data_IF_480965764345
#
_entry.id   IF_480965764345
#
_cell.length_a   1.000
_cell.length_b   1.000
_cell.length_c   1.000
_cell.angle_alpha   90.00
_cell.angle_beta   90.00
_cell.angle_gamma   90.00
#
_symmetry.space_group_name_H-M   'P 1'
#
loop_
_entity.id
_entity.type
_entity.pdbx_description
1 polymer ?
#
# COMPACT_ATOMS: atom_id res chain seq x y z
N UNK A 1 14.92 2.73 39.86
CA UNK A 1 14.70 1.44 39.39
C UNK A 1 15.42 1.43 37.86
N UNK A 2 16.85 0.92 37.61
CA UNK A 2 17.11 1.11 36.31
C UNK A 2 16.63 -0.48 35.76
N UNK A 3 15.78 -0.65 34.52
CA UNK A 3 15.78 -2.05 34.10
C UNK A 3 17.09 -2.44 33.69
N UNK A 4 17.41 -3.54 34.12
CA UNK A 4 18.77 -4.32 33.21
C UNK A 4 19.05 -3.89 31.66
N UNK A 5 20.08 -3.69 30.96
CA UNK A 5 19.97 -3.79 29.38
C UNK A 5 19.67 -5.04 28.92
N UNK A 6 19.57 -5.96 29.76
CA UNK A 6 19.28 -7.11 29.41
C UNK A 6 17.61 -7.44 28.93
N UNK A 7 17.14 -7.12 29.51
CA UNK A 7 15.69 -6.94 29.85
C UNK A 7 14.66 -6.44 29.19
N UNK A 8 15.11 -5.12 28.94
CA UNK A 8 14.74 -3.75 28.23
C UNK A 8 14.88 -4.02 26.51
N UNK A 9 15.91 -4.93 26.38
CA UNK A 9 16.03 -5.78 24.78
C UNK A 9 15.03 -7.11 25.00
N UNK A 10 14.75 -7.84 25.92
CA UNK A 10 13.73 -8.29 25.99
C UNK A 10 12.02 -8.12 25.95
N UNK A 11 11.98 -7.00 26.65
CA UNK A 11 10.66 -6.00 26.03
C UNK A 11 10.69 -5.78 24.83
N UNK A 12 11.63 -5.04 24.13
CA UNK A 12 11.39 -4.45 23.02
C UNK A 12 11.20 -5.80 21.68
N UNK A 13 11.68 -7.07 22.06
CA UNK A 13 11.24 -7.94 21.11
C UNK A 13 10.29 -8.62 21.45
N UNK A 14 9.58 -8.14 22.80
CA UNK A 14 7.86 -9.08 22.64
C UNK A 14 7.06 -7.84 22.26
N UNK A 15 7.12 -6.75 22.55
CA UNK A 15 6.74 -5.30 21.79
C UNK A 15 6.56 -5.29 20.59
N UNK A 16 7.96 -5.88 19.71
CA UNK A 16 7.57 -5.70 18.35
C UNK A 16 6.91 -7.10 18.35
N UNK A 17 7.08 -8.49 18.80
CA UNK A 17 6.24 -9.83 18.31
C UNK A 17 4.62 -8.93 18.57
N UNK A 18 3.54 -8.43 19.48
CA UNK A 18 2.71 -7.94 19.97
C UNK A 18 2.43 -7.21 18.08
N UNK A 19 3.40 -5.99 17.96
CA UNK A 19 3.53 -5.44 16.89
C UNK A 19 3.25 -5.91 15.51
N UNK A 20 4.15 -6.85 15.31
CA UNK A 20 4.10 -8.26 14.40
C UNK A 20 3.01 -8.91 14.48
N UNK A 21 1.47 -8.85 15.17
CA UNK A 21 0.61 -9.81 15.30
C UNK A 21 -0.54 -9.03 15.22
N UNK A 22 -0.59 -7.89 15.17
CA UNK A 22 -1.48 -6.81 14.63
C UNK A 22 -1.70 -6.38 13.34
N UNK A 23 -3.10 -6.53 13.18
CA UNK A 23 -3.85 -6.56 12.31
C UNK A 23 -4.10 -5.38 11.56
N UNK A 24 -4.09 -4.99 10.66
CA UNK A 24 -4.79 -3.55 10.77
C UNK A 24 -6.04 -3.64 9.51
N UNK A 25 -7.11 -3.09 9.50
CA UNK A 25 -8.18 -3.18 9.09
C UNK A 25 -8.03 -2.77 7.79
N UNK A 26 -8.56 -2.51 6.39
CA UNK A 26 -8.03 -2.14 5.47
C UNK A 26 -9.29 -2.29 4.21
N UNK A 27 -10.55 -1.55 4.22
CA UNK A 27 -11.42 -1.92 3.72
C UNK A 27 -11.94 -2.97 4.46
N UNK A 28 -12.26 -4.06 3.39
CA UNK A 28 -12.92 -5.29 3.73
C UNK A 28 -11.86 -6.70 4.04
N UNK A 29 -10.86 -5.91 3.85
CA UNK A 29 -9.38 -7.27 4.22
C UNK A 29 -8.70 -6.45 5.56
N UNK A 30 -8.67 -7.56 5.86
CA UNK A 30 -7.54 -7.38 7.28
C UNK A 30 -5.39 -7.66 6.55
N UNK A 31 -4.70 -6.52 7.07
CA UNK A 31 -3.31 -7.23 6.42
C UNK A 31 -2.52 -7.18 7.77
N UNK A 32 -1.45 -8.08 8.10
CA UNK A 32 -0.67 -8.21 8.90
C UNK A 32 0.17 -6.79 8.86
N UNK A 33 0.47 -5.94 10.18
CA UNK A 33 0.95 -4.87 10.26
C UNK A 33 2.54 -4.93 9.89
N UNK A 34 3.30 -6.40 10.05
CA UNK A 34 4.66 -6.96 9.95
C UNK A 34 4.61 -6.59 8.33
N UNK A 35 3.56 -6.97 7.36
CA UNK A 35 3.56 -6.49 5.46
C UNK A 35 3.51 -5.16 5.58
N UNK A 36 2.95 -4.08 6.29
CA UNK A 36 2.73 -3.07 6.13
C UNK A 36 4.37 -1.82 6.67
N UNK A 37 5.12 -2.95 7.78
CA UNK A 37 6.12 -2.28 8.22
C UNK A 37 7.48 -2.61 7.03
N UNK A 38 7.20 -3.60 6.51
CA UNK A 38 7.66 -3.75 5.64
C UNK A 38 7.81 -3.00 3.78
N UNK A 39 6.84 -1.70 3.90
CA UNK A 39 6.70 -1.23 2.74
C UNK A 39 7.77 -0.10 3.18
N UNK A 40 8.40 0.32 2.24
CA UNK A 40 9.81 1.37 1.82
C UNK A 40 8.48 2.70 2.41
N UNK A 41 10.05 3.71 3.11
CA UNK A 41 9.41 4.96 3.91
C UNK A 41 9.53 6.36 2.67
N UNK A 42 9.90 6.01 1.59
CA UNK A 42 9.57 7.18 0.23
C UNK A 42 7.90 7.10 -0.14
N UNK A 43 7.46 8.21 -0.06
CA UNK A 43 5.68 8.32 -0.03
C UNK A 43 5.20 7.59 -1.57
N UNK A 44 6.04 7.51 -2.76
CA UNK A 44 5.52 7.25 -4.05
C UNK A 44 5.91 5.40 -4.27
N UNK A 45 7.08 5.05 -3.27
CA UNK A 45 7.22 3.80 -3.45
C UNK A 45 6.84 3.22 -1.82
N UNK A 46 5.93 3.74 -1.10
CA UNK A 46 5.32 3.30 0.06
C UNK A 46 3.84 2.94 -0.38
N UNK A 47 3.09 4.31 -1.36
CA UNK A 47 1.67 3.63 -2.12
C UNK A 47 2.04 2.62 -3.11
N UNK A 48 2.99 2.19 -3.70
CA UNK A 48 3.30 1.36 -4.89
C UNK A 48 3.42 0.07 -4.02
N UNK A 49 3.91 -0.27 -2.95
CA UNK A 49 4.02 -1.69 -2.22
C UNK A 49 2.71 -2.02 -1.05
N UNK A 50 2.15 -0.96 -0.70
CA UNK A 50 0.32 -0.77 -0.27
C UNK A 50 -0.69 -1.95 -1.65
N UNK A 51 -0.23 -1.04 -2.98
CA UNK A 51 -1.10 -1.66 -4.26
C UNK A 51 -0.33 -2.86 -4.44
N UNK A 52 0.59 -3.38 -4.21
CA UNK A 52 1.03 -4.78 -4.34
C UNK A 52 0.57 -5.69 -3.67
N UNK A 53 0.80 -5.47 -2.12
CA UNK A 53 -0.16 -5.95 -1.22
C UNK A 53 -1.86 -6.22 -1.62
N UNK A 54 -2.18 -5.21 -1.47
CA UNK A 54 -3.63 -5.32 -1.58
C UNK A 54 -4.38 -5.80 -3.02
N UNK A 55 -3.83 -5.35 -3.96
CA UNK A 55 -4.35 -6.14 -5.46
C UNK A 55 -3.35 -6.95 -5.73
N UNK A 56 -2.20 -7.34 -5.24
CA UNK A 56 -1.04 -8.47 -6.48
C UNK A 56 -0.99 -7.94 -7.84
N UNK A 57 0.24 -7.90 -7.93
CA UNK A 57 1.31 -7.67 -9.44
C UNK A 57 0.24 -7.92 -10.64
N UNK A 58 -0.53 -8.95 -10.81
CA UNK A 58 -1.40 -9.35 -11.66
C UNK A 58 -2.20 -8.61 -11.98
N UNK A 59 -3.38 -8.26 -11.08
CA UNK A 59 -4.63 -7.51 -10.82
C UNK A 59 -4.68 -6.25 -11.33
N UNK A 60 -2.99 -5.65 -10.61
CA UNK A 60 -2.65 -4.26 -11.02
C UNK A 60 -2.49 -3.83 -12.55
N UNK A 61 -1.36 -4.84 -13.11
CA UNK A 61 -1.37 -4.74 -14.22
C UNK A 61 -2.69 -4.04 -15.28
N UNK A 62 -3.80 -5.17 -15.26
CA UNK A 62 -5.13 -5.41 -15.47
C UNK A 62 -5.96 -3.79 -15.36
N UNK A 63 -5.43 -3.32 -13.75
CA UNK A 63 -6.92 -2.20 -13.35
C UNK A 63 -6.18 -0.86 -13.77
N UNK A 64 -7.25 -0.03 -13.86
CA UNK A 64 -7.58 1.33 -14.13
C UNK A 64 -8.09 2.46 -13.31
N UNK A 65 -7.44 3.50 -12.81
CA UNK A 65 -8.24 4.34 -12.26
C UNK A 65 -8.89 5.15 -13.27
N UNK A 66 -10.43 5.23 -13.27
CA UNK A 66 -11.25 6.07 -13.48
C UNK A 66 -11.00 7.38 -14.10
N UNK A 67 -10.77 7.46 -14.78
CA UNK A 67 -10.20 8.77 -15.57
C UNK A 67 -11.87 9.21 -16.32
N UNK A 68 -12.56 10.26 -16.22
CA UNK A 68 -13.79 11.30 -16.75
C UNK A 68 -13.69 11.60 -18.63
N UNK A 69 -12.29 11.15 -19.08
CA UNK A 69 -12.72 11.46 -20.46
C UNK A 69 -11.97 10.26 -21.21
N UNK A 70 -12.32 9.30 -21.80
CA UNK A 70 -11.83 8.60 -22.63
C UNK A 70 -11.12 6.73 -22.60
N UNK A 71 -12.36 5.94 -22.98
CA UNK A 71 -11.81 4.81 -23.73
C UNK A 71 -10.37 3.74 -23.23
N UNK A 72 -10.41 3.02 -21.81
CA UNK A 72 -9.68 1.67 -21.95
C UNK A 72 -10.47 0.46 -21.97
N UNK A 73 -10.15 -0.28 -22.21
CA UNK A 73 -11.05 -1.59 -22.53
C UNK A 73 -10.17 -2.49 -21.45
N UNK A 74 -9.71 -1.39 -20.12
CA UNK A 74 -8.90 -2.72 -19.10
C UNK A 74 -10.68 -3.04 -18.03
N UNK A 75 -10.46 -3.97 -18.01
CA UNK A 75 -11.63 -4.84 -17.45
C UNK A 75 -12.17 -4.34 -15.99
N UNK A 76 -11.21 -3.84 -15.01
CA UNK A 76 -11.01 -3.76 -13.85
C UNK A 76 -10.47 -1.96 -13.46
N UNK A 77 -11.77 -1.65 -12.73
CA UNK A 77 -11.46 0.31 -12.84
C UNK A 77 -11.11 -0.42 -11.36
N UNK A 78 -10.77 0.54 -11.03
CA UNK A 78 -10.34 0.62 -8.81
C UNK A 78 -11.54 1.52 -9.08
N UNK A 79 -12.42 0.97 -7.59
CA UNK A 79 -13.44 1.26 -7.39
C UNK A 79 -12.65 3.01 -6.69
N UNK A 80 -13.67 3.84 -6.15
CA UNK A 80 -13.51 5.19 -5.14
C UNK A 80 -13.27 4.86 -3.73
N UNK A 81 -13.66 3.52 -3.26
CA UNK A 81 -13.42 2.97 -2.04
C UNK A 81 -12.07 2.51 -1.51
N UNK A 82 -11.74 2.41 -2.26
CA UNK A 82 -10.08 1.64 -2.49
C UNK A 82 -9.17 2.38 -2.42
N UNK A 83 -9.34 3.82 -3.22
CA UNK A 83 -8.47 5.12 -3.23
C UNK A 83 -8.86 5.18 -1.98
N UNK A 84 -10.32 5.41 -1.45
CA UNK A 84 -10.21 5.96 0.34
C UNK A 84 -9.80 5.25 1.02
N UNK A 85 -9.66 4.19 0.78
CA UNK A 85 -8.89 3.23 2.13
C UNK A 85 -7.08 3.64 1.96
N UNK A 86 -6.77 3.12 0.37
CA UNK A 86 -5.53 3.54 0.49
C UNK A 86 -5.34 4.82 1.17
N UNK A 87 -5.84 6.21 0.87
CA UNK A 87 -5.41 7.43 1.55
C UNK A 87 -5.56 7.13 3.27
N UNK A 88 -6.84 6.27 3.59
CA UNK A 88 -6.80 6.24 5.07
C UNK A 88 -5.16 5.63 5.71
N UNK A 89 -4.45 4.53 5.12
CA UNK A 89 -3.37 4.13 5.62
C UNK A 89 -2.27 5.49 5.51
N UNK A 90 -2.26 5.52 3.97
CA UNK A 90 -1.14 6.57 3.39
C UNK A 90 -1.08 8.19 4.55
N UNK A 91 -1.90 8.24 4.62
CA UNK A 91 -2.92 9.53 5.90
C UNK A 91 -1.88 9.25 6.97
N UNK A 92 -2.06 8.02 7.51
CA UNK A 92 -1.65 7.04 9.07
C UNK A 92 -0.03 7.46 9.10
N UNK A 93 0.65 7.75 7.74
CA UNK A 93 2.28 7.75 8.00
C UNK A 93 2.44 9.37 7.46
N UNK A 94 1.67 10.04 6.63
CA UNK A 94 2.48 11.16 5.60
C UNK A 94 1.79 12.07 6.00
N UNK A 95 1.05 12.63 7.01
CA UNK A 95 -0.16 13.82 7.03
C UNK A 95 0.73 14.85 6.86
N UNK A 96 0.34 15.93 6.10
CA UNK A 96 -1.19 15.69 5.51
C UNK A 96 -0.94 16.00 3.84
N UNK A 97 -2.38 14.40 3.74
CA UNK A 97 -2.16 13.96 2.18
C UNK A 97 -3.37 14.78 1.40
N UNK A 98 -3.31 14.56 0.05
CA UNK A 98 -4.54 15.23 -0.62
C UNK A 98 -4.72 14.32 -1.59
N UNK A 99 -6.09 14.11 -1.37
CA UNK A 99 -6.28 12.38 -2.42
C UNK A 99 -6.17 12.74 -4.23
N UNK A 100 -5.95 14.12 -4.75
CA UNK A 100 -5.02 14.30 -6.05
C UNK A 100 -3.36 13.74 -6.11
N UNK A 101 -2.88 13.78 -4.63
CA UNK A 101 -1.23 13.27 -4.51
C UNK A 101 -1.65 11.58 -4.72
N UNK A 102 -2.33 10.84 -3.92
CA UNK A 102 -2.86 9.90 -3.85
C UNK A 102 -3.13 8.98 -5.12
N UNK A 103 -4.07 9.58 -5.74
CA UNK A 103 -4.57 9.04 -6.91
C UNK A 103 -3.32 9.55 -8.45
N UNK A 104 -2.39 10.29 -8.53
CA UNK A 104 -1.66 10.91 -9.36
C UNK A 104 -0.57 9.29 -8.88
N UNK A 105 -0.05 9.21 -7.93
CA UNK A 105 0.88 7.96 -7.23
C UNK A 105 0.24 6.68 -7.48
N UNK A 106 -0.87 6.66 -7.23
CA UNK A 106 -1.93 4.77 -8.33
C UNK A 106 -1.46 5.02 -9.18
N UNK A 107 -1.80 6.30 -10.59
CA UNK A 107 -1.84 6.03 -11.67
C UNK A 107 -0.68 5.74 -12.00
N UNK A 108 0.50 6.29 -11.77
CA UNK A 108 2.09 6.22 -12.20
C UNK A 108 2.45 4.51 -11.81
N UNK A 109 2.27 3.76 -10.95
CA UNK A 109 2.28 2.45 -10.35
C UNK A 109 1.58 1.72 -11.32
N UNK A 110 0.07 2.01 -11.55
CA UNK A 110 -0.56 1.21 -13.30
C UNK A 110 0.08 1.09 -14.07
N UNK A 111 0.21 2.60 -14.52
CA UNK A 111 1.16 3.09 -15.66
C UNK A 111 2.82 2.09 -15.90
N UNK A 112 3.03 1.93 -14.83
CA UNK A 112 4.46 1.37 -14.60
C UNK A 112 4.50 -0.18 -15.06
N UNK A 113 3.54 -0.58 -14.45
CA UNK A 113 2.58 -1.94 -13.80
C UNK A 113 2.66 -2.80 -15.64
N UNK A 114 1.49 -1.79 -16.04
CA UNK A 114 1.30 -2.06 -17.75
C UNK A 114 1.95 -2.24 -18.66
N UNK A 115 3.27 -1.15 -18.47
CA UNK A 115 4.14 -1.03 -19.53
C UNK A 115 5.36 -2.54 -18.90
N UNK A 116 5.71 -2.32 -17.75
CA UNK A 116 6.27 -3.77 -17.92
C UNK A 116 5.71 -5.48 -18.10
N UNK A 117 4.66 -5.09 -18.21
CA UNK A 117 3.92 -6.91 -18.48
C UNK A 117 3.69 -6.64 -20.41
N UNK A 118 3.86 -5.33 -21.16
CA UNK A 118 4.09 -5.37 -22.19
C UNK A 118 5.24 -5.56 -22.66
N UNK A 119 6.44 -5.44 -21.73
CA UNK A 119 7.61 -5.51 -22.41
C UNK A 119 7.89 -7.60 -21.95
N UNK A 120 7.60 -7.81 -20.66
CA UNK A 120 7.64 -9.36 -20.63
C UNK A 120 6.95 -10.55 -21.38
N UNK A 121 6.33 -9.78 -22.24
CA UNK A 121 5.86 -10.86 -23.35
C UNK A 121 6.06 -10.53 -24.85
N UNK A 122 7.37 -9.81 -24.92
CA UNK A 122 7.84 -9.94 -26.37
C UNK A 122 9.12 -10.45 -25.99
#
# INVERSE_FOLDING_TARGET
MRLNYKEEKRQMKEERKEVLREMKKFGLKTIPATKLALCRSDYSKYVGDLLDIFLGQEKLSESVLKCSKNRTSKTNVLDESTIDDIRALVMEKFKPVSIGKVRAAIRQKLNTCHKSKQRNKM
#
